data_IF_479439861874
#
_entry.id   IF_479439861874
#
_cell.length_a   1.000
_cell.length_b   1.000
_cell.length_c   1.000
_cell.angle_alpha   90.00
_cell.angle_beta   90.00
_cell.angle_gamma   90.00
#
_symmetry.space_group_name_H-M   'P 1'
#
loop_
_entity.id
_entity.type
_entity.pdbx_description
1 polymer ?
#
# COMPACT_ATOMS: atom_id res chain seq x y z
N UNK A 1 1.85 -8.93 15.35
CA UNK A 1 0.94 -8.09 15.23
C UNK A 1 1.15 -8.42 13.45
N UNK A 2 0.29 -8.54 12.44
CA UNK A 2 0.81 -8.69 11.14
C UNK A 2 0.33 -7.97 10.14
N UNK A 3 0.71 -7.75 8.93
CA UNK A 3 0.73 -6.78 8.09
C UNK A 3 0.74 -7.36 6.71
N UNK A 4 -0.58 -7.22 6.19
CA UNK A 4 -0.91 -8.00 4.88
C UNK A 4 -0.48 -6.96 3.76
N UNK A 5 0.33 -7.07 2.76
CA UNK A 5 1.07 -6.26 1.69
C UNK A 5 0.47 -6.94 0.55
N UNK A 6 -0.11 -5.82 -0.70
CA UNK A 6 -0.52 -6.24 -1.82
C UNK A 6 -0.07 -5.40 -2.78
N UNK A 7 0.48 -6.59 -3.82
CA UNK A 7 0.71 -6.14 -4.99
C UNK A 7 0.05 -6.49 -6.23
N UNK A 8 -0.87 -5.99 -6.42
CA UNK A 8 -1.95 -6.64 -7.59
C UNK A 8 -1.60 -6.68 -8.89
N UNK A 9 -0.66 -5.14 -9.30
CA UNK A 9 0.34 -5.00 -10.77
C UNK A 9 1.45 -6.27 -10.64
N UNK A 10 1.91 -7.33 -10.02
CA UNK A 10 2.70 -8.40 -9.64
C UNK A 10 3.45 -8.77 -11.23
N UNK A 11 2.45 -9.11 -12.37
CA UNK A 11 2.66 -9.76 -13.28
C UNK A 11 3.40 -9.35 -14.69
N UNK A 12 4.51 -10.19 -14.95
CA UNK A 12 5.39 -9.51 -15.98
C UNK A 12 4.86 -10.71 -17.53
N UNK A 13 3.71 -10.37 -17.36
CA UNK A 13 3.13 -11.16 -19.27
C UNK A 13 3.05 -9.67 -20.25
N UNK A 14 4.46 -9.48 -20.66
CA UNK A 14 5.02 -8.58 -21.16
C UNK A 14 4.12 -8.56 -23.20
N UNK A 15 3.36 -9.34 -23.27
CA UNK A 15 2.92 -9.37 -24.63
C UNK A 15 1.99 -8.09 -25.75
N UNK A 16 1.70 -7.27 -24.15
CA UNK A 16 1.02 -6.03 -24.71
C UNK A 16 1.59 -4.44 -24.80
N UNK A 17 2.42 -4.11 -23.95
CA UNK A 17 3.54 -2.82 -23.81
C UNK A 17 2.58 -2.00 -23.22
N UNK A 18 1.50 -2.13 -22.91
CA UNK A 18 0.13 -0.69 -22.72
C UNK A 18 0.08 -0.67 -20.98
N UNK A 19 0.22 -2.00 -20.47
CA UNK A 19 -0.18 -2.15 -19.24
C UNK A 19 1.25 -2.65 -18.03
N UNK A 20 1.89 -1.94 -17.87
CA UNK A 20 3.16 -1.91 -17.19
C UNK A 20 2.94 -3.16 -16.21
N UNK A 21 4.04 -3.79 -15.75
CA UNK A 21 4.08 -4.52 -14.27
C UNK A 21 4.76 -2.73 -13.51
N UNK A 22 3.98 -3.09 -12.07
CA UNK A 22 4.76 -2.03 -10.78
C UNK A 22 6.13 -2.67 -10.36
N UNK A 23 7.28 -2.70 -11.41
CA UNK A 23 8.15 -3.07 -11.11
C UNK A 23 8.76 -2.63 -9.59
N UNK A 24 8.70 -1.61 -9.44
CA UNK A 24 9.12 -0.84 -8.40
C UNK A 24 8.36 -1.32 -6.61
N UNK A 25 7.02 -1.45 -7.05
CA UNK A 25 6.12 -2.17 -6.17
C UNK A 25 7.02 -3.87 -5.92
N UNK A 26 6.95 -4.68 -6.46
CA UNK A 26 8.03 -5.90 -6.93
C UNK A 26 9.16 -5.76 -6.40
N UNK A 27 9.78 -4.67 -5.70
CA UNK A 27 11.21 -4.56 -5.54
C UNK A 27 11.33 -4.07 -4.40
N UNK A 28 10.76 -3.52 -4.03
CA UNK A 28 10.01 -1.93 -2.67
C UNK A 28 9.38 -3.82 -1.56
N UNK A 29 8.72 -4.46 -1.93
CA UNK A 29 8.20 -5.41 -1.04
C UNK A 29 8.75 -5.94 -0.14
N UNK A 30 9.93 -6.72 -1.09
CA UNK A 30 11.04 -6.92 0.08
C UNK A 30 11.77 -6.67 1.21
N UNK A 31 12.27 -5.20 0.48
CA UNK A 31 12.90 -4.25 1.76
C UNK A 31 11.54 -3.88 2.43
N UNK A 32 10.28 -4.31 2.34
CA UNK A 32 8.84 -3.41 3.68
C UNK A 32 9.00 -5.00 4.23
N UNK A 33 9.07 -6.00 3.54
CA UNK A 33 8.84 -7.39 4.69
C UNK A 33 10.32 -6.96 5.71
N UNK A 34 11.56 -6.87 5.55
CA UNK A 34 12.46 -6.97 5.87
C UNK A 34 12.51 -5.97 6.97
N UNK A 35 11.88 -4.77 7.12
CA UNK A 35 11.99 -3.91 7.61
C UNK A 35 10.68 -3.85 8.87
N UNK A 36 9.48 -4.33 8.24
CA UNK A 36 8.33 -4.68 9.07
C UNK A 36 8.99 -6.30 9.98
N UNK A 37 9.96 -6.99 9.64
CA UNK A 37 10.20 -8.28 10.33
C UNK A 37 11.37 -7.38 11.58
N UNK A 38 12.21 -6.38 11.46
CA UNK A 38 12.88 -5.79 12.23
C UNK A 38 12.88 -4.72 13.02
N UNK A 39 11.22 -4.32 12.91
CA UNK A 39 10.14 -3.63 14.05
C UNK A 39 9.37 -4.56 14.88
N UNK A 40 9.72 -5.80 14.81
CA UNK A 40 8.78 -7.08 15.60
C UNK A 40 7.23 -7.47 14.92
N UNK A 41 7.15 -6.76 13.80
CA UNK A 41 5.49 -6.55 12.38
C UNK A 41 6.03 -8.45 11.74
N UNK A 42 5.08 -9.17 11.96
CA UNK A 42 4.79 -10.12 11.07
C UNK A 42 3.75 -9.72 9.64
N UNK A 43 5.32 -9.43 8.35
CA UNK A 43 4.88 -9.35 6.72
C UNK A 43 4.14 -10.41 6.46
N UNK A 44 2.91 -10.61 5.39
CA UNK A 44 2.46 -11.23 4.75
C UNK A 44 2.11 -10.81 3.40
N UNK A 45 2.87 -11.10 2.26
CA UNK A 45 2.37 -10.72 1.23
C UNK A 45 1.72 -11.58 0.09
N UNK A 46 0.64 -10.45 -0.57
CA UNK A 46 0.24 -11.43 -1.35
C UNK A 46 0.28 -10.68 -3.22
N UNK A 47 0.88 -11.26 -3.97
CA UNK A 47 1.20 -10.45 -5.25
C UNK A 47 0.50 -10.90 -6.22
N UNK A 48 0.05 -10.03 -7.40
CA UNK A 48 -0.85 -10.35 -8.61
C UNK A 48 -0.02 -11.28 -9.53
N UNK A 49 -0.56 -12.30 -9.89
CA UNK A 49 0.11 -13.43 -11.08
C UNK A 49 -0.70 -13.32 -12.45
N UNK A 50 -1.67 -12.37 -12.22
CA UNK A 50 -2.88 -12.31 -13.50
C UNK A 50 -1.80 -11.16 -14.59
N UNK A 51 -1.78 -10.72 -15.39
CA UNK A 51 -1.33 -9.14 -15.93
C UNK A 51 -2.40 -8.25 -16.07
N UNK A 52 -2.23 -7.25 -15.89
CA UNK A 52 -3.00 -6.13 -15.61
C UNK A 52 -3.73 -6.07 -16.89
N UNK A 53 -3.11 -6.05 -18.07
CA UNK A 53 -3.69 -6.08 -19.47
C UNK A 53 -5.13 -7.29 -20.00
N UNK A 54 -4.74 -8.16 -18.91
CA UNK A 54 -5.93 -9.48 -19.37
C UNK A 54 -7.12 -9.09 -17.88
N UNK A 55 -6.83 -8.89 -17.02
CA UNK A 55 -7.32 -8.45 -15.68
C UNK A 55 -7.03 -7.71 -14.51
N UNK A 56 -7.14 -6.60 -14.44
CA UNK A 56 -6.79 -5.65 -13.63
C UNK A 56 -7.45 -6.02 -12.23
N UNK A 57 -6.56 -6.59 -11.29
CA UNK A 57 -6.79 -7.26 -10.06
C UNK A 57 -7.48 -6.10 -8.95
N UNK A 58 -6.92 -4.59 -9.11
CA UNK A 58 -7.53 -3.74 -8.77
C UNK A 58 -8.78 -2.63 -8.90
N UNK A 59 -9.68 -3.16 -9.90
CA UNK A 59 -10.87 -3.07 -10.01
C UNK A 59 -12.27 -4.19 -9.45
N UNK A 60 -13.47 -3.74 -9.41
CA UNK A 60 -14.31 -4.51 -8.60
C UNK A 60 -14.76 -5.80 -9.99
N UNK A 61 -14.21 -5.33 -11.25
CA UNK A 61 -14.38 -6.47 -12.12
C UNK A 61 -13.73 -7.69 -11.72
N UNK A 62 -12.93 -7.71 -10.61
CA UNK A 62 -11.85 -8.92 -10.71
C UNK A 62 -12.34 -9.55 -9.51
N UNK A 63 -13.45 -9.00 -8.43
CA UNK A 63 -13.70 -9.15 -7.38
C UNK A 63 -13.92 -11.05 -7.32
N UNK A 64 -14.38 -11.71 -8.48
CA UNK A 64 -14.47 -13.02 -8.34
C UNK A 64 -13.79 -13.95 -8.40
N UNK A 65 -12.40 -13.03 -8.93
CA UNK A 65 -11.30 -13.77 -8.63
C UNK A 65 -10.66 -14.68 -7.90
N UNK A 66 -10.26 -15.67 -7.69
CA UNK A 66 -9.50 -16.86 -6.54
C UNK A 66 -8.17 -15.77 -5.74
N UNK A 67 -7.78 -14.73 -6.60
CA UNK A 67 -6.84 -13.90 -5.68
C UNK A 67 -7.62 -13.26 -4.65
N UNK A 68 -8.88 -12.43 -4.77
CA UNK A 68 -9.14 -11.89 -4.09
C UNK A 68 -10.35 -12.62 -3.05
N UNK A 69 -10.33 -13.63 -3.47
CA UNK A 69 -10.43 -14.81 -2.52
C UNK A 69 -9.32 -15.39 -0.92
N UNK A 70 -8.53 -15.42 -1.50
CA UNK A 70 -7.11 -15.28 -0.78
C UNK A 70 -7.00 -14.00 -0.25
N UNK A 71 -7.30 -12.81 -0.77
CA UNK A 71 -6.72 -12.06 -0.17
C UNK A 71 -7.75 -11.30 0.70
N UNK A 72 -9.04 -11.99 0.95
CA UNK A 72 -10.48 -11.69 1.85
C UNK A 72 -9.98 -12.59 2.98
N UNK A 73 -9.11 -13.45 2.61
CA UNK A 73 -9.03 -14.61 3.44
C UNK A 73 -7.87 -14.23 4.30
N UNK A 74 -6.86 -13.29 4.17
CA UNK A 74 -5.79 -13.06 4.84
C UNK A 74 -5.95 -12.10 5.42
N UNK A 75 -7.16 -11.08 5.41
CA UNK A 75 -7.21 -9.59 6.12
C UNK A 75 -8.23 -10.13 7.02
N UNK A 76 -8.53 -11.01 7.52
CA UNK A 76 -9.45 -11.79 8.59
C UNK A 76 -8.35 -11.48 9.45
N UNK A 77 -6.58 -11.30 9.52
CA UNK A 77 -5.97 -11.74 10.51
C UNK A 77 -4.93 -10.93 10.44
N UNK A 78 -4.63 -9.62 9.40
CA UNK A 78 -4.41 -8.65 9.48
C UNK A 78 -4.52 -7.86 10.28
N UNK A 79 -3.75 -6.98 10.71
CA UNK A 79 -3.93 -5.85 11.71
C UNK A 79 -4.20 -4.36 10.76
N UNK A 80 -3.23 -4.46 10.01
CA UNK A 80 -3.03 -3.43 8.96
C UNK A 80 -2.74 -3.76 7.19
N UNK A 81 -3.30 -3.54 6.35
CA UNK A 81 -3.54 -3.76 4.94
C UNK A 81 -2.63 -2.64 4.66
N UNK A 82 -1.38 -2.96 3.55
CA UNK A 82 -0.73 -2.19 2.85
C UNK A 82 -0.91 -2.43 1.33
N UNK A 83 -1.55 -1.65 0.13
CA UNK A 83 -1.91 -1.88 -1.21
C UNK A 83 -0.53 -1.09 -1.57
N UNK A 84 0.69 -1.42 -2.56
CA UNK A 84 1.52 -1.82 -2.91
C UNK A 84 1.58 -1.15 -4.33
N UNK A 85 1.87 -0.35 -4.96
CA UNK A 85 2.09 0.39 -6.19
C UNK A 85 3.69 0.73 -6.36
N UNK A 86 3.26 1.44 -7.61
CA UNK A 86 5.08 1.47 -7.88
C UNK A 86 4.76 2.88 -9.15
N UNK A 87 5.13 4.25 -9.19
CA UNK A 87 5.42 4.71 -10.53
C UNK A 87 6.83 5.10 -11.40
N UNK A 88 6.65 5.39 -12.50
CA UNK A 88 7.67 5.72 -13.34
C UNK A 88 8.64 6.96 -13.02
N UNK A 89 9.73 6.78 -12.65
CA UNK A 89 10.65 8.10 -12.82
C UNK A 89 10.28 8.81 -14.46
N UNK A 90 9.79 10.39 -14.12
CA UNK A 90 9.65 10.85 -15.11
C UNK A 90 10.54 11.98 -15.54
N UNK A 91 11.84 11.65 -16.34
CA UNK A 91 13.01 12.68 -16.66
C UNK A 91 12.90 13.95 -17.58
N UNK A 92 11.57 14.22 -18.09
CA UNK A 92 11.54 15.27 -18.74
C UNK A 92 10.61 15.54 -18.83
N UNK A 93 10.55 17.15 -18.25
CA UNK A 93 9.04 17.59 -18.31
C UNK A 93 8.35 18.38 -19.24
N UNK A 94 9.52 18.72 -20.49
CA UNK A 94 9.15 19.63 -21.32
C UNK A 94 8.29 19.74 -22.46
N UNK A 95 8.10 18.23 -23.08
CA UNK A 95 7.74 17.49 -23.88
C UNK A 95 6.57 17.20 -24.75
N UNK A 96 5.37 17.03 -23.53
CA UNK A 96 4.19 16.52 -24.01
C UNK A 96 2.97 16.15 -22.45
N UNK A 97 2.36 17.18 -22.14
CA UNK A 97 1.84 16.95 -20.92
C UNK A 97 0.97 15.90 -20.45
N UNK A 98 0.11 15.23 -21.91
CA UNK A 98 -0.48 14.72 -21.70
C UNK A 98 -0.12 12.85 -21.16
N UNK A 99 1.02 12.70 -21.88
CA UNK A 99 2.17 11.84 -21.34
C UNK A 99 2.03 11.38 -19.76
N UNK A 100 2.17 12.13 -19.10
CA UNK A 100 2.23 12.30 -17.54
C UNK A 100 1.13 12.39 -16.81
N UNK A 101 -0.73 12.08 -17.34
CA UNK A 101 -1.56 11.71 -16.91
C UNK A 101 -1.62 10.29 -16.81
N UNK A 102 -1.96 9.66 -15.40
CA UNK A 102 -2.18 8.22 -15.50
C UNK A 102 -3.76 8.03 -15.52
N UNK A 103 -3.91 6.78 -16.17
CA UNK A 103 -5.41 6.61 -16.86
C UNK A 103 -6.87 7.32 -15.93
N UNK A 104 -6.21 7.12 -14.40
CA UNK A 104 -7.26 8.04 -13.64
C UNK A 104 -6.91 9.51 -13.83
N UNK A 105 -6.13 9.99 -14.50
CA UNK A 105 -5.94 11.41 -14.88
C UNK A 105 -4.75 12.24 -13.35
N UNK A 106 -4.70 11.55 -12.88
CA UNK A 106 -3.30 12.21 -11.73
C UNK A 106 -2.08 12.63 -12.69
N UNK A 107 -1.73 13.67 -12.42
CA UNK A 107 -0.32 13.91 -12.92
C UNK A 107 0.73 13.78 -12.25
N UNK A 108 0.99 12.51 -12.99
CA UNK A 108 2.53 12.05 -12.15
C UNK A 108 3.74 13.03 -12.13
N UNK A 109 3.81 14.82 -12.64
CA UNK A 109 4.84 15.34 -12.10
C UNK A 109 4.65 15.70 -11.08
N UNK A 110 3.43 16.04 -10.29
CA UNK A 110 3.05 15.84 -8.99
C UNK A 110 3.85 14.87 -8.14
N UNK A 111 4.08 13.60 -8.37
CA UNK A 111 3.61 12.83 -7.62
C UNK A 111 5.73 12.46 -7.86
N UNK A 112 6.46 12.60 -8.86
CA UNK A 112 8.09 12.91 -9.73
C UNK A 112 8.97 13.56 -8.60
N UNK A 113 8.48 14.37 -8.02
CA UNK A 113 9.33 15.41 -7.08
C UNK A 113 9.40 14.34 -5.59
N UNK A 114 8.57 13.58 -5.18
CA UNK A 114 8.37 12.41 -4.32
C UNK A 114 8.79 10.86 -4.12
N UNK A 115 9.52 10.62 -2.88
CA UNK A 115 9.86 8.95 -2.30
C UNK A 115 8.47 8.08 -2.76
N UNK A 116 7.39 8.72 -2.07
CA UNK A 116 6.12 8.11 -1.76
C UNK A 116 5.19 8.83 -2.13
N UNK A 117 4.09 8.37 -2.91
CA UNK A 117 2.63 9.06 -2.73
C UNK A 117 1.82 8.28 -1.91
N UNK A 118 0.89 8.99 -0.86
CA UNK A 118 0.43 8.13 0.02
C UNK A 118 -0.81 8.64 -0.43
N UNK A 119 -2.09 7.47 -1.02
CA UNK A 119 -3.37 7.64 -1.53
C UNK A 119 -4.38 7.81 -0.40
N UNK A 120 -5.47 8.77 0.31
CA UNK A 120 -6.35 8.37 1.06
C UNK A 120 -7.63 8.89 0.46
N UNK A 121 -8.92 8.24 1.43
CA UNK A 121 -9.83 8.86 0.72
C UNK A 121 -10.25 9.26 2.01
N UNK A 122 -10.91 10.52 2.72
CA UNK A 122 -10.80 11.04 3.64
C UNK A 122 -12.36 10.64 4.29
N UNK A 123 -12.83 10.07 3.65
CA UNK A 123 -13.93 9.00 4.81
C UNK A 123 -14.30 7.74 4.82
N UNK A 124 -13.16 7.21 4.39
CA UNK A 124 -12.67 5.64 3.83
C UNK A 124 -11.55 5.73 4.70
N UNK A 125 -10.41 6.23 4.62
CA UNK A 125 -8.88 5.78 4.58
C UNK A 125 -8.78 6.00 6.54
N UNK A 126 -8.16 5.38 7.45
CA UNK A 126 -7.54 5.69 8.45
C UNK A 126 -6.75 6.73 8.52
N UNK A 127 -6.55 7.80 8.59
CA UNK A 127 -5.91 9.21 9.18
C UNK A 127 -4.79 9.01 9.72
N UNK A 128 -5.09 8.41 10.79
CA UNK A 128 -3.94 8.18 11.49
C UNK A 128 -3.12 6.91 11.34
N UNK A 129 -3.53 6.13 10.52
CA UNK A 129 -2.06 5.45 9.86
C UNK A 129 -1.36 6.33 9.04
N UNK A 130 -2.32 7.17 7.91
CA UNK A 130 -1.04 7.62 7.08
C UNK A 130 -0.65 8.94 7.34
N UNK A 131 -1.04 9.73 8.31
CA UNK A 131 -0.40 10.72 9.43
C UNK A 131 0.47 9.96 9.86
N UNK A 132 0.88 8.81 10.33
CA UNK A 132 2.19 8.16 10.83
C UNK A 132 3.01 7.74 10.12
N UNK A 133 2.50 7.17 8.76
CA UNK A 133 3.52 6.52 7.64
C UNK A 133 3.85 8.04 6.87
N UNK A 134 3.62 8.95 6.95
CA UNK A 134 3.73 10.34 6.24
C UNK A 134 4.98 11.46 7.49
N UNK A 135 4.81 11.31 8.35
CA UNK A 135 5.42 11.48 9.80
C UNK A 135 7.49 10.55 9.41
N UNK A 136 7.15 9.32 9.66
CA UNK A 136 8.06 8.76 9.54
C UNK A 136 8.76 8.68 8.23
N UNK A 137 8.12 9.10 7.17
CA UNK A 137 8.95 9.27 6.22
C UNK A 137 9.36 10.70 5.86
N UNK A 138 8.90 11.19 6.51
CA UNK A 138 9.65 13.10 6.67
C UNK A 138 10.66 13.29 7.82
N UNK A 139 10.24 12.44 9.30
CA UNK A 139 11.42 12.38 9.57
C UNK A 139 13.08 11.62 9.19
N UNK A 140 12.33 10.64 8.25
CA UNK A 140 13.48 9.95 7.46
C UNK A 140 14.43 11.04 6.51
N UNK A 141 13.64 12.00 6.20
CA UNK A 141 14.17 13.31 5.34
C UNK A 141 13.93 12.70 3.87
N UNK A 142 13.01 12.56 3.60
CA UNK A 142 12.25 11.71 1.95
C UNK A 142 11.56 12.73 2.37
N UNK A 143 11.38 12.49 0.59
CA UNK A 143 9.99 13.18 0.15
C UNK A 143 8.65 12.67 0.07
N UNK A 144 7.06 12.78 0.61
CA UNK A 144 6.11 12.23 0.44
C UNK A 144 4.78 13.38 -0.10
N UNK A 145 4.17 12.96 -0.74
CA UNK A 145 2.94 13.44 -1.21
C UNK A 145 1.91 12.74 -1.02
N UNK A 146 0.55 13.64 -1.08
CA UNK A 146 -0.70 12.98 -0.79
C UNK A 146 -1.69 13.18 -1.73
N UNK A 147 -2.01 12.17 -1.95
CA UNK A 147 -3.23 12.09 -3.05
C UNK A 147 -4.70 12.16 -2.45
N UNK A 148 -5.09 12.99 -2.77
CA UNK A 148 -6.89 12.62 -2.32
C UNK A 148 -7.30 11.89 -3.96
N UNK A 149 -7.86 11.10 -3.36
CA UNK A 149 -8.53 9.81 -4.88
C UNK A 149 -8.26 8.23 -3.60
N UNK A 150 -8.95 7.67 -4.57
CA UNK A 150 -8.90 6.12 -4.27
C UNK A 150 -9.98 5.53 -4.21
N UNK A 151 -11.31 6.21 -4.75
CA UNK A 151 -12.56 5.68 -4.62
C UNK A 151 -12.66 4.10 -5.87
N UNK A 152 -11.57 4.24 -6.81
CA UNK A 152 -11.78 3.32 -8.01
C UNK A 152 -10.10 2.60 -7.37
N UNK A 153 -9.82 2.73 -6.29
CA UNK A 153 -8.88 1.33 -5.86
C UNK A 153 -10.05 0.35 -5.04
N UNK A 154 -9.96 -0.83 -5.89
CA UNK A 154 -11.36 -1.79 -5.19
C UNK A 154 -10.48 -2.18 -4.06
N UNK A 155 -9.45 -2.48 -3.91
CA UNK A 155 -8.61 -3.69 -2.49
C UNK A 155 -8.61 -2.61 -1.57
N UNK A 156 -8.05 -1.97 -1.55
CA UNK A 156 -8.15 -0.70 -0.61
C UNK A 156 -9.39 -0.36 0.06
N UNK A 157 -10.23 -0.06 -1.19
CA UNK A 157 -12.32 0.13 0.12
C UNK A 157 -12.41 -1.42 0.55
N UNK A 158 -12.44 -2.88 0.12
CA UNK A 158 -12.89 -3.72 0.19
C UNK A 158 -12.14 -3.85 1.82
N UNK A 159 -10.82 -3.35 2.20
CA UNK A 159 -10.09 -3.76 3.27
C UNK A 159 -10.71 -2.64 4.43
N UNK A 160 -10.83 -1.59 4.16
CA UNK A 160 -11.43 -0.52 5.05
C UNK A 160 -13.02 -0.73 5.38
N UNK A 161 -13.51 -0.89 4.25
CA UNK A 161 -15.39 -0.67 4.37
C UNK A 161 -15.69 -1.90 4.80
N UNK A 162 -15.28 -2.76 4.07
CA UNK A 162 -15.74 -4.34 4.26
C UNK A 162 -15.30 -4.90 5.41
N UNK A 163 -14.10 -4.84 5.51
CA UNK A 163 -13.47 -6.26 6.31
C UNK A 163 -12.87 -5.15 7.38
N UNK A 164 -13.22 -3.77 7.77
CA UNK A 164 -13.02 -3.44 8.95
C UNK A 164 -11.54 -3.14 9.44
N UNK A 165 -10.43 -3.34 8.53
CA UNK A 165 -9.00 -3.20 8.17
C UNK A 165 -8.39 -2.13 7.55
N UNK A 166 -7.86 -1.29 8.96
CA UNK A 166 -7.13 -0.14 8.50
C UNK A 166 -5.97 -0.56 6.88
N UNK A 167 -6.32 0.44 6.14
CA UNK A 167 -5.53 0.19 4.88
C UNK A 167 -5.36 1.95 4.00
N UNK A 168 -4.14 1.56 3.39
CA UNK A 168 -3.73 2.67 2.49
C UNK A 168 -3.10 1.64 1.26
N UNK A 169 -3.09 2.91 -0.21
CA UNK A 169 -2.08 2.60 -1.21
C UNK A 169 -1.26 3.18 -0.93
N UNK A 170 0.04 2.58 -1.71
CA UNK A 170 1.14 3.57 -1.35
C UNK A 170 2.03 3.52 -2.78
N UNK A 171 2.16 4.49 -3.33
CA UNK A 171 2.53 4.62 -4.63
C UNK A 171 4.05 4.65 -4.46
N UNK A 172 5.06 3.87 -5.00
CA UNK A 172 6.50 4.35 -4.51
C UNK A 172 7.05 4.61 -5.76
N UNK A 173 7.78 5.45 -5.75
CA UNK A 173 8.99 6.37 -7.25
C UNK A 173 9.87 4.99 -7.52
N UNK A 174 9.62 5.03 -9.04
CA UNK A 174 11.00 3.88 -9.66
C UNK A 174 12.36 4.38 -9.94
N UNK A 175 12.46 5.60 -9.78
CA UNK A 175 13.78 6.44 -9.44
C UNK A 175 14.99 5.89 -9.63
N UNK A 176 15.99 5.78 -9.97
CA UNK A 176 17.49 5.06 -9.49
C UNK A 176 18.19 5.84 -8.73
N UNK A 177 17.76 6.88 -7.89
CA UNK A 177 18.12 7.44 -6.93
C UNK A 177 17.29 7.14 -5.69
N UNK A 178 16.31 6.16 -5.92
CA UNK A 178 15.42 5.55 -4.54
C UNK A 178 16.24 4.85 -3.50
N UNK A 179 16.09 5.31 -2.34
CA UNK A 179 16.71 4.62 -1.05
C UNK A 179 15.83 3.64 -0.64
N UNK A 180 15.25 2.49 -1.25
CA UNK A 180 13.96 1.60 -0.50
C UNK A 180 14.33 1.31 0.59
N UNK A 181 15.38 0.93 1.01
CA UNK A 181 16.22 0.13 2.46
C UNK A 181 15.45 1.65 3.32
N UNK A 182 15.94 2.66 3.06
CA UNK A 182 15.86 3.98 4.06
C UNK A 182 14.09 3.82 3.87
N UNK A 183 13.40 4.31 2.87
CA UNK A 183 12.16 4.33 2.94
C UNK A 183 11.43 3.09 3.69
N UNK A 184 11.63 2.08 3.02
CA UNK A 184 10.68 0.77 3.62
C UNK A 184 10.95 0.65 5.71
N UNK A 185 12.30 1.43 5.63
CA UNK A 185 12.14 1.24 7.27
C UNK A 185 11.45 2.85 7.66
N UNK A 186 11.38 3.58 7.31
CA UNK A 186 10.44 5.15 7.47
C UNK A 186 8.98 4.13 7.77
N UNK A 187 8.68 3.92 6.20
CA UNK A 187 7.29 2.89 6.38
C UNK A 187 7.09 1.99 7.10
N UNK A 188 7.87 1.34 7.62
CA UNK A 188 7.78 -0.01 8.77
C UNK A 188 7.75 0.71 10.10
N UNK A 189 8.08 1.95 10.10
CA UNK A 189 8.54 2.66 11.67
C UNK A 189 7.16 3.86 11.71
N UNK A 190 6.59 3.66 11.07
CA UNK A 190 4.94 4.76 10.63
C UNK A 190 4.06 3.35 11.40
N UNK A 191 4.06 2.42 10.69
CA UNK A 191 2.99 1.53 10.44
C UNK A 191 3.60 1.12 12.08
N UNK A 192 4.07 0.73 12.79
CA UNK A 192 4.91 0.51 14.37
C UNK A 192 4.37 1.46 15.15
N UNK A 193 4.19 2.59 14.57
CA UNK A 193 3.59 3.77 15.75
C UNK A 193 2.29 3.99 15.52
N UNK A 194 1.73 3.57 14.46
CA UNK A 194 0.17 3.48 14.41
C UNK A 194 -0.03 2.02 15.41
N UNK A 195 0.43 1.25 15.09
CA UNK A 195 0.00 0.11 16.02
C UNK A 195 0.16 0.10 17.46
N UNK A 196 0.95 0.91 17.64
CA UNK A 196 1.14 1.47 19.46
C UNK A 196 0.24 1.84 19.65
N UNK A 197 -0.56 2.82 18.89
CA UNK A 197 -0.93 3.99 19.62
C UNK A 197 -2.29 3.80 20.23
N UNK A 198 -2.70 1.92 19.78
CA UNK A 198 -3.87 1.09 20.16
C UNK A 198 -3.64 0.75 21.52
N UNK A 199 -2.93 0.39 21.97
CA UNK A 199 -2.13 -0.15 22.83
C UNK A 199 -1.71 -1.65 23.05
N UNK A 200 -1.36 -2.33 23.98
CA UNK A 200 -1.38 -3.85 23.99
C UNK A 200 -2.90 -4.29 23.74
N UNK A 201 -3.15 -4.86 22.60
CA UNK A 201 -4.78 -5.74 22.21
C UNK A 201 -4.59 -6.63 23.95
N UNK A 202 -5.56 -6.12 24.22
CA UNK A 202 -6.00 -7.39 25.52
C UNK A 202 -5.84 -8.47 25.33
N UNK A 203 -4.93 -9.23 25.30
CA UNK A 203 -4.27 -10.68 25.36
C UNK A 203 -5.96 -11.70 25.82
N UNK A 204 -6.10 -11.84 24.61
CA UNK A 204 -7.64 -13.24 24.76
C UNK A 204 -7.26 -14.07 25.71
N UNK A 205 -7.29 -14.35 27.21
CA UNK A 205 -7.23 -15.09 28.11
C UNK A 205 -7.53 -14.22 29.91
N UNK A 206 -7.64 -12.91 29.72
CA UNK A 206 -8.37 -12.45 31.25
C UNK A 206 -9.67 -12.81 31.09
N UNK A 207 -10.08 -13.96 32.53
CA UNK A 207 -11.89 -14.14 32.40
C UNK A 207 -12.00 -12.74 32.99
N UNK A 208 -13.26 -12.37 32.00
CA UNK A 208 -14.37 -11.52 32.35
C UNK A 208 -14.47 -11.44 34.14
N UNK A 209 -14.34 -10.24 34.88
CA UNK A 209 -14.73 -10.63 35.99
C UNK A 209 -16.15 -10.98 36.31
N UNK A 210 -16.41 -12.09 37.40
CA UNK A 210 -17.30 -12.36 37.64
C UNK A 210 -18.32 -11.91 38.26
N UNK A 211 -18.16 -10.48 37.96
CA UNK A 211 -20.04 -9.63 39.11
C UNK A 211 -21.03 -9.50 38.04
N UNK A 212 -20.93 -9.87 37.00
CA UNK A 212 -22.28 -9.49 36.17
C UNK A 212 -23.15 -11.29 35.87
N UNK A 213 -23.26 -11.96 36.61
CA UNK A 213 -24.42 -12.65 36.82
C UNK A 213 -25.13 -12.37 38.04
#
# INVERSE_FOLDING_TARGET
MEVLITVPHGSSDEEDGTHPVDTGALEFVGFLEDALEGVNIKPVSLIGTVSRGVLDLNRLRAHSHRWHEEFRKMLKTADVHIDLHSFPEVPDYESDPQKYQTSTGYDLRVWSTGHLVVFFTPEITDSDLVEKIEEAVVEAGMEVTDQEGGFENYITNVANVLMDTPSVLLEVNEGESQDYQVLAMAVALGIRGYLDSFGPSPQSGEPLPAELS
#
